data_IF_607006025352
#
_entry.id   IF_607006025352
#
_cell.length_a   1.000
_cell.length_b   1.000
_cell.length_c   1.000
_cell.angle_alpha   90.00
_cell.angle_beta   90.00
_cell.angle_gamma   90.00
#
_symmetry.space_group_name_H-M   'P 1'
#
loop_
_entity.id
_entity.type
_entity.pdbx_description
1 polymer ?
#
# COMPACT_ATOMS: atom_id res chain seq x y z
N UNK A 1 49.27 -15.23 9.36
CA UNK A 1 48.68 -14.18 8.81
C UNK A 1 48.08 -14.04 7.48
N UNK A 2 47.27 -14.89 7.32
CA UNK A 2 46.89 -14.75 6.32
C UNK A 2 45.33 -15.26 6.56
N UNK A 3 44.64 -15.22 8.00
CA UNK A 3 43.00 -15.45 8.08
C UNK A 3 42.43 -14.05 8.44
N UNK A 4 43.53 -13.14 8.67
CA UNK A 4 42.66 -11.62 8.81
C UNK A 4 42.25 -10.40 7.66
N UNK A 5 42.87 -10.88 6.53
CA UNK A 5 42.47 -10.12 4.69
C UNK A 5 41.13 -10.61 4.79
N UNK A 6 40.95 -11.93 5.04
CA UNK A 6 39.37 -12.42 4.16
C UNK A 6 38.06 -11.90 4.97
N UNK A 7 38.42 -11.24 6.56
CA UNK A 7 37.73 -10.73 7.09
C UNK A 7 37.15 -8.94 7.22
N UNK A 8 38.21 -8.43 6.05
CA UNK A 8 38.17 -6.86 6.12
C UNK A 8 37.92 -6.90 4.34
N UNK A 9 37.19 -7.91 3.63
CA UNK A 9 36.71 -7.67 2.20
C UNK A 9 34.92 -8.01 2.11
N UNK A 10 34.58 -8.29 3.49
CA UNK A 10 33.18 -8.48 3.74
C UNK A 10 32.12 -7.15 4.23
N UNK A 11 32.71 -5.87 4.57
CA UNK A 11 32.18 -4.67 5.35
C UNK A 11 32.52 -3.45 3.86
N UNK A 12 31.84 -4.18 3.02
CA UNK A 12 30.81 -3.12 2.12
C UNK A 12 29.48 -2.34 3.31
N UNK A 13 30.27 -1.04 3.70
CA UNK A 13 29.09 -0.18 4.08
C UNK A 13 28.02 -0.60 3.60
N UNK A 14 26.98 -1.55 3.68
CA UNK A 14 25.70 -1.69 3.71
C UNK A 14 25.08 0.32 3.24
N UNK A 15 25.24 0.71 2.39
CA UNK A 15 24.63 2.01 2.69
C UNK A 15 23.25 1.82 2.82
N UNK A 16 22.74 2.05 4.33
CA UNK A 16 20.97 2.24 4.40
C UNK A 16 20.51 3.30 3.80
N UNK A 17 19.89 2.79 2.64
CA UNK A 17 18.94 3.43 1.77
C UNK A 17 17.94 4.27 2.34
N UNK A 18 18.00 5.34 2.55
CA UNK A 18 17.24 7.25 3.19
C UNK A 18 16.01 6.61 2.45
N UNK A 19 14.78 7.40 3.08
CA UNK A 19 13.29 7.07 2.39
C UNK A 19 12.84 8.61 3.11
N UNK A 20 12.00 9.20 1.99
CA UNK A 20 10.94 9.85 2.35
C UNK A 20 9.94 9.68 2.06
N UNK A 21 9.26 9.83 3.17
CA UNK A 21 7.20 9.55 3.33
C UNK A 21 6.90 10.87 3.24
N UNK A 22 5.80 10.58 1.98
CA UNK A 22 4.61 11.54 1.49
C UNK A 22 3.13 10.80 1.73
N UNK A 23 2.60 11.63 2.46
CA UNK A 23 1.34 11.35 2.38
C UNK A 23 1.38 10.01 3.25
N UNK A 24 1.81 10.09 4.13
CA UNK A 24 2.61 8.85 5.27
C UNK A 24 1.42 8.56 6.09
N UNK A 25 0.44 8.90 5.83
CA UNK A 25 -0.91 8.69 6.82
C UNK A 25 -0.35 8.13 8.39
N UNK A 26 -0.55 6.45 8.68
CA UNK A 26 0.03 6.43 10.55
C UNK A 26 1.47 5.55 9.99
N UNK A 27 2.05 6.04 8.78
CA UNK A 27 3.91 5.04 8.96
C UNK A 27 3.26 3.64 8.08
N UNK A 28 2.80 3.47 7.23
CA UNK A 28 2.35 2.24 6.81
C UNK A 28 3.47 2.09 5.69
N UNK A 29 4.23 2.97 5.15
CA UNK A 29 5.17 2.80 4.38
C UNK A 29 6.48 2.72 5.05
N UNK A 30 6.37 3.60 6.03
CA UNK A 30 7.64 4.11 7.23
C UNK A 30 7.86 2.22 7.76
N UNK A 31 7.02 1.58 8.65
CA UNK A 31 7.36 0.68 9.12
C UNK A 31 7.63 -0.07 8.10
N UNK A 32 6.66 -0.34 6.84
CA UNK A 32 7.59 -1.64 5.73
C UNK A 32 9.15 -1.16 5.39
N UNK A 33 9.52 -0.06 5.08
CA UNK A 33 10.82 -0.06 4.60
C UNK A 33 11.79 0.04 5.46
N UNK A 34 11.52 0.61 7.29
CA UNK A 34 12.61 0.06 8.19
C UNK A 34 12.59 -1.44 8.29
N UNK A 35 11.39 -2.25 8.14
CA UNK A 35 11.56 -3.75 8.42
C UNK A 35 12.35 -4.49 7.11
N UNK A 36 12.17 -3.91 6.04
CA UNK A 36 13.20 -4.35 4.61
C UNK A 36 14.61 -4.13 5.21
N UNK A 37 15.06 -2.86 6.18
CA UNK A 37 16.19 -2.42 6.54
C UNK A 37 16.77 -1.42 5.79
N UNK A 38 15.71 -0.38 5.66
CA UNK A 38 16.08 1.19 5.40
C UNK A 38 15.67 2.37 6.63
N UNK A 39 16.11 3.58 6.61
CA UNK A 39 15.97 4.66 7.53
C UNK A 39 15.03 5.60 6.59
N UNK A 40 13.92 6.12 7.92
CA UNK A 40 13.15 7.48 7.18
C UNK A 40 13.52 8.14 8.20
N UNK A 41 13.86 9.04 6.91
CA UNK A 41 14.79 10.92 7.38
C UNK A 41 13.49 11.63 7.29
N UNK A 42 12.34 11.31 6.75
CA UNK A 42 11.34 12.56 6.38
C UNK A 42 10.14 12.21 6.53
N UNK A 43 9.58 12.65 6.64
CA UNK A 43 7.70 12.57 6.82
C UNK A 43 6.64 13.79 6.26
N UNK A 44 5.49 13.52 5.47
CA UNK A 44 5.07 14.49 5.15
C UNK A 44 3.16 14.22 5.40
N UNK A 45 2.68 14.82 6.51
CA UNK A 45 1.67 13.82 6.81
C UNK A 45 0.24 15.57 7.19
N UNK A 46 -0.74 15.82 6.31
CA UNK A 46 -1.74 16.73 6.99
C UNK A 46 -2.01 16.73 7.89
N UNK A 47 -2.79 15.04 8.36
CA UNK A 47 -3.99 14.60 9.39
C UNK A 47 -3.11 15.01 10.67
N UNK A 48 -4.00 15.95 11.71
CA UNK A 48 -3.57 15.82 12.91
C UNK A 48 -3.22 14.43 13.96
N UNK A 49 -3.84 13.72 13.51
CA UNK A 49 -4.39 12.31 14.03
C UNK A 49 -2.95 11.48 13.94
N UNK A 50 -2.95 11.15 12.81
CA UNK A 50 -1.94 10.60 11.88
C UNK A 50 -0.47 10.92 12.05
N UNK A 51 -0.01 12.60 11.97
CA UNK A 51 1.13 13.18 13.10
C UNK A 51 0.99 12.75 14.75
N UNK A 52 -0.26 12.54 15.27
CA UNK A 52 0.50 12.16 16.73
C UNK A 52 1.04 10.90 16.69
N UNK A 53 0.20 9.87 15.82
CA UNK A 53 1.40 8.56 15.58
C UNK A 53 2.62 8.47 14.99
N UNK A 54 2.80 9.26 14.16
CA UNK A 54 4.11 9.43 13.26
C UNK A 54 4.66 9.79 14.70
N UNK A 55 4.58 11.00 15.26
CA UNK A 55 5.87 11.42 16.20
C UNK A 55 5.68 10.70 17.07
N UNK A 56 5.29 10.31 17.69
CA UNK A 56 5.18 8.77 18.91
C UNK A 56 6.04 7.61 18.43
N UNK A 57 5.99 7.19 17.30
CA UNK A 57 6.66 5.92 16.78
C UNK A 57 7.91 6.45 16.07
N UNK A 58 8.25 7.61 15.68
CA UNK A 58 9.57 8.59 14.86
C UNK A 58 9.85 9.63 15.08
N UNK A 59 9.75 10.03 16.56
CA UNK A 59 10.01 11.11 16.92
C UNK A 59 11.08 12.34 16.76
N UNK A 60 12.28 11.42 16.03
CA UNK A 60 13.17 12.53 15.54
C UNK A 60 13.30 12.62 14.41
N UNK A 61 12.27 11.96 13.51
CA UNK A 61 12.40 11.74 11.83
C UNK A 61 11.62 13.60 12.06
N UNK A 62 11.96 14.31 10.77
CA UNK A 62 11.49 15.86 9.95
C UNK A 62 9.99 15.23 9.90
N UNK A 63 9.07 15.26 10.18
CA UNK A 63 7.69 16.06 9.99
C UNK A 63 7.07 17.13 9.64
N UNK A 64 6.52 17.38 8.26
CA UNK A 64 5.74 18.43 7.54
C UNK A 64 4.53 17.79 7.53
N UNK A 65 3.19 19.01 7.17
CA UNK A 65 2.22 19.52 7.15
C UNK A 65 1.65 19.03 5.83
N UNK A 66 1.32 20.03 5.45
CA UNK A 66 0.39 20.04 4.06
C UNK A 66 1.69 20.08 3.12
N UNK A 67 1.44 18.98 1.95
CA UNK A 67 2.89 19.01 0.42
C UNK A 67 3.09 20.32 0.29
N UNK A 68 2.00 21.75 -0.33
CA UNK A 68 1.87 22.78 -0.71
C UNK A 68 2.95 23.54 0.09
N UNK A 69 2.89 23.44 1.70
CA UNK A 69 4.23 23.98 1.83
C UNK A 69 5.38 23.36 2.25
N UNK A 70 5.49 22.23 1.54
CA UNK A 70 7.43 21.86 1.47
C UNK A 70 8.16 22.31 0.39
N UNK A 71 9.16 22.55 0.86
CA UNK A 71 10.17 22.94 -0.16
C UNK A 71 11.32 21.57 -0.29
N UNK A 72 11.63 21.45 -1.25
CA UNK A 72 12.91 21.34 -1.68
C UNK A 72 14.08 20.62 -0.84
N UNK A 73 14.30 22.15 -0.01
CA UNK A 73 15.35 22.42 0.97
C UNK A 73 15.28 21.65 2.56
N UNK A 74 13.80 21.34 2.33
CA UNK A 74 13.36 20.89 3.53
C UNK A 74 13.87 19.30 3.48
N UNK A 75 13.91 19.10 2.74
CA UNK A 75 13.77 17.13 2.15
C UNK A 75 14.68 17.06 2.28
N UNK A 76 15.34 16.18 3.50
CA UNK A 76 16.71 15.43 3.68
C UNK A 76 16.99 14.78 2.19
N UNK A 77 18.29 14.57 2.01
CA UNK A 77 18.49 13.81 0.81
C UNK A 77 17.87 12.24 1.45
N UNK A 78 17.36 11.34 0.44
CA UNK A 78 16.93 10.09 0.42
C UNK A 78 16.83 9.57 -1.24
N UNK A 79 17.15 8.65 -0.70
CA UNK A 79 17.23 7.42 -2.38
C UNK A 79 16.20 7.02 -2.71
N UNK A 80 15.24 6.70 -1.53
CA UNK A 80 14.00 6.25 -1.79
C UNK A 80 12.62 7.23 -1.18
N UNK A 81 11.73 7.60 -2.08
CA UNK A 81 10.48 8.48 -2.10
C UNK A 81 9.35 7.79 -2.35
N UNK A 82 8.39 7.84 -0.92
CA UNK A 82 7.00 7.05 -1.28
C UNK A 82 5.99 7.32 -1.00
N UNK A 83 4.43 7.22 -1.30
CA UNK A 83 3.48 7.97 -1.24
C UNK A 83 2.35 7.29 -1.61
N UNK A 84 1.57 8.42 -0.97
CA UNK A 84 -0.25 7.12 -1.34
C UNK A 84 -1.01 8.52 -1.59
N UNK A 85 -0.53 9.09 -2.59
CA UNK A 85 -1.84 10.42 -3.13
C UNK A 85 -2.84 10.57 -3.08
N UNK A 86 -4.71 11.22 -2.79
CA UNK A 86 -5.62 11.15 -3.12
C UNK A 86 -6.00 11.29 -4.48
N UNK A 87 -6.13 9.49 -5.08
CA UNK A 87 -7.20 8.87 -5.90
C UNK A 87 -7.90 10.65 -6.87
N UNK A 88 -8.51 11.09 -6.31
CA UNK A 88 -9.20 11.99 -7.33
C UNK A 88 -8.75 13.37 -7.27
N UNK A 89 -7.62 13.63 -6.88
CA UNK A 89 -6.45 14.81 -7.39
C UNK A 89 -6.39 14.83 -8.73
N UNK A 90 -5.89 13.63 -9.32
CA UNK A 90 -5.47 13.41 -10.82
C UNK A 90 -6.96 14.03 -11.47
N UNK A 91 -8.08 13.40 -11.40
CA UNK A 91 -8.94 14.07 -12.46
C UNK A 91 -9.54 15.22 -12.25
N UNK A 92 -9.67 16.29 -11.04
CA UNK A 92 -9.77 17.37 -10.73
C UNK A 92 -9.07 18.24 -11.47
N UNK A 93 -7.60 17.70 -11.58
CA UNK A 93 -6.73 18.98 -12.12
C UNK A 93 -6.09 18.73 -13.20
N UNK A 94 -7.04 17.60 -14.06
CA UNK A 94 -7.07 17.30 -15.66
C UNK A 94 -8.15 18.20 -16.22
N UNK A 95 -9.08 18.22 -15.25
CA UNK A 95 -10.29 18.73 -16.15
C UNK A 95 -10.35 20.30 -16.18
N UNK A 96 -9.28 20.67 -15.58
CA UNK A 96 -8.60 21.72 -15.83
C UNK A 96 -7.72 22.62 -16.88
N UNK A 97 -7.86 21.91 -17.86
CA UNK A 97 -7.40 21.67 -18.83
C UNK A 97 -8.13 22.34 -19.77
N UNK A 98 -9.49 22.97 -19.94
CA UNK A 98 -10.39 23.79 -20.64
C UNK A 98 -9.88 25.18 -20.70
N UNK A 99 -8.90 25.76 -19.80
CA UNK A 99 -8.76 27.10 -19.43
C UNK A 99 -7.01 27.10 -19.57
N UNK A 100 -6.78 27.09 -21.34
CA UNK A 100 -5.43 27.55 -21.98
C UNK A 100 -4.12 26.58 -21.30
N UNK A 101 -3.08 26.58 -22.34
CA UNK A 101 -2.21 25.84 -23.07
C UNK A 101 -1.16 26.26 -21.97
N UNK A 102 -1.39 27.08 -21.14
CA UNK A 102 -0.46 27.41 -19.64
C UNK A 102 -0.67 27.32 -18.37
N UNK A 103 -1.99 26.19 -18.11
CA UNK A 103 -2.76 26.17 -16.86
C UNK A 103 -2.05 24.91 -15.19
N UNK A 104 -1.44 26.27 -14.87
CA UNK A 104 -0.54 25.23 -13.71
C UNK A 104 -1.67 24.14 -13.23
N UNK A 105 -0.95 22.89 -13.37
CA UNK A 105 -1.57 21.89 -12.97
C UNK A 105 -1.72 21.55 -11.30
N UNK A 106 -2.91 21.62 -10.85
CA UNK A 106 -3.24 22.20 -9.18
C UNK A 106 -3.61 20.49 -8.91
N UNK A 107 -2.73 20.30 -7.29
CA UNK A 107 -2.92 18.62 -7.03
C UNK A 107 -2.34 18.19 -6.30
N UNK A 108 -2.01 17.41 -4.78
CA UNK A 108 -1.27 16.73 -4.33
C UNK A 108 -0.52 15.94 -5.19
N UNK A 109 -0.43 14.97 -6.37
CA UNK A 109 -0.05 14.61 -7.15
C UNK A 109 0.88 15.27 -7.89
N UNK A 110 0.80 16.71 -8.67
CA UNK A 110 1.61 17.22 -9.37
C UNK A 110 2.77 18.47 -8.37
N UNK A 111 2.56 18.69 -7.38
CA UNK A 111 3.18 19.39 -6.00
C UNK A 111 4.34 18.02 -5.97
N UNK A 112 3.62 16.90 -5.52
CA UNK A 112 4.71 15.68 -5.68
C UNK A 112 5.76 15.46 -6.78
N UNK A 113 4.83 15.42 -8.20
CA UNK A 113 5.79 15.75 -8.94
C UNK A 113 6.76 16.40 -8.93
N UNK A 114 6.75 17.88 -8.85
CA UNK A 114 7.10 19.21 -9.19
C UNK A 114 8.00 18.90 -7.89
N UNK A 115 8.25 18.31 -6.42
CA UNK A 115 9.62 17.82 -5.81
C UNK A 115 10.12 16.71 -6.14
N UNK A 116 10.12 15.65 -7.14
CA UNK A 116 10.98 14.49 -7.44
C UNK A 116 11.27 15.25 -8.84
N UNK A 117 10.66 16.18 -9.51
CA UNK A 117 11.53 16.77 -10.56
C UNK A 117 12.79 17.53 -10.00
N UNK A 118 13.00 18.27 -8.82
CA UNK A 118 13.57 19.31 -8.63
C UNK A 118 14.52 18.18 -7.67
N UNK A 119 14.78 16.93 -6.64
CA UNK A 119 15.48 16.51 -5.97
C UNK A 119 15.63 15.00 -6.90
N UNK A 120 14.83 14.07 -7.92
CA UNK A 120 15.17 12.99 -8.76
C UNK A 120 15.99 11.98 -7.84
N UNK A 121 15.03 11.18 -6.73
CA UNK A 121 15.34 9.98 -6.07
C UNK A 121 15.71 8.98 -7.08
N UNK A 122 16.73 7.96 -6.35
CA UNK A 122 16.36 6.69 -7.42
C UNK A 122 15.48 5.95 -7.67
N UNK A 123 14.34 5.99 -6.25
CA UNK A 123 13.67 5.34 -6.50
C UNK A 123 12.06 6.05 -5.99
N UNK A 124 11.09 5.78 -6.64
CA UNK A 124 9.38 6.08 -6.14
C UNK A 124 8.94 5.00 -6.19
N UNK A 125 8.28 5.33 -4.69
CA UNK A 125 7.05 3.81 -4.42
C UNK A 125 5.52 4.14 -4.38
N UNK A 126 4.82 4.28 -5.31
CA UNK A 126 3.48 4.84 -5.01
C UNK A 126 2.42 3.79 -5.03
N UNK A 127 1.16 4.05 -4.06
CA UNK A 127 0.49 3.06 -3.61
C UNK A 127 -0.84 3.90 -4.09
N UNK A 128 -1.64 2.81 -4.46
CA UNK A 128 -2.96 3.53 -4.80
C UNK A 128 -4.35 2.78 -5.32
N UNK A 129 -5.35 3.28 -4.82
CA UNK A 129 -6.66 2.19 -5.31
C UNK A 129 -6.67 1.63 -6.73
N UNK A 130 -6.95 0.19 -6.87
CA UNK A 130 -7.37 0.02 -8.33
C UNK A 130 -8.56 0.73 -9.28
N UNK A 131 -8.94 1.31 -8.26
CA UNK A 131 -9.94 2.46 -9.56
C UNK A 131 -8.88 3.23 -10.14
N UNK A 132 -8.01 3.87 -9.49
CA UNK A 132 -6.77 4.78 -10.57
C UNK A 132 -6.96 3.99 -12.39
N UNK A 133 -6.72 2.80 -12.16
CA UNK A 133 -6.25 2.25 -13.53
C UNK A 133 -7.65 2.55 -14.42
N UNK A 134 -8.69 2.32 -14.08
CA UNK A 134 -10.22 2.81 -14.50
C UNK A 134 -10.35 4.11 -14.30
N UNK A 135 -9.90 5.29 -13.51
CA UNK A 135 -10.34 6.61 -13.53
C UNK A 135 -10.26 7.21 -14.85
N UNK A 136 -11.41 8.40 -14.90
CA UNK A 136 -11.85 9.24 -15.78
C UNK A 136 -11.08 8.23 -17.26
N UNK A 137 -11.86 6.99 -17.75
CA UNK A 137 -11.49 6.30 -18.70
C UNK A 137 -9.77 5.83 -18.60
N UNK A 138 -9.13 6.01 -17.38
CA UNK A 138 -7.85 5.13 -17.18
C UNK A 138 -7.06 6.49 -17.19
N UNK A 139 -7.23 7.93 -18.26
CA UNK A 139 -6.73 8.70 -18.27
C UNK A 139 -5.91 9.00 -17.44
N UNK A 140 -6.34 8.80 -15.61
CA UNK A 140 -5.67 9.44 -14.94
C UNK A 140 -4.60 8.39 -14.43
N UNK A 141 -4.85 7.24 -14.81
CA UNK A 141 -3.58 6.38 -14.40
C UNK A 141 -2.45 6.84 -15.24
N UNK A 142 -2.52 7.23 -16.86
CA UNK A 142 -2.07 7.54 -18.10
C UNK A 142 -1.20 8.36 -17.28
N UNK A 143 -2.30 10.01 -16.98
CA UNK A 143 -1.19 10.81 -16.60
C UNK A 143 -0.39 10.94 -15.14
N UNK A 144 -0.40 9.87 -14.43
CA UNK A 144 0.88 9.14 -13.49
C UNK A 144 2.07 9.05 -14.22
N UNK A 145 1.67 7.72 -14.99
CA UNK A 145 2.70 6.94 -15.72
C UNK A 145 3.57 7.67 -16.62
N UNK A 146 2.88 8.55 -17.74
CA UNK A 146 3.53 9.50 -18.58
C UNK A 146 4.33 10.58 -17.70
N UNK A 147 3.98 11.61 -16.57
CA UNK A 147 4.51 12.09 -15.90
C UNK A 147 5.63 11.48 -15.31
N UNK A 148 5.56 10.53 -14.84
CA UNK A 148 7.12 10.18 -14.12
C UNK A 148 8.05 9.53 -15.07
N UNK A 149 7.05 9.04 -16.23
CA UNK A 149 8.37 9.17 -17.55
C UNK A 149 8.74 10.21 -18.33
N UNK A 150 7.86 11.22 -18.83
CA UNK A 150 8.73 12.54 -18.50
C UNK A 150 9.86 12.97 -17.62
N UNK A 151 9.72 13.05 -16.23
CA UNK A 151 10.81 12.86 -15.49
C UNK A 151 11.83 12.09 -15.28
N UNK A 152 11.67 11.24 -16.23
CA UNK A 152 12.93 9.94 -17.03
C UNK A 152 12.85 8.96 -15.70
N UNK A 153 12.63 8.56 -15.40
CA UNK A 153 12.04 7.31 -14.36
C UNK A 153 11.24 5.87 -15.57
N UNK A 154 11.83 4.96 -15.35
CA UNK A 154 11.33 3.98 -15.65
C UNK A 154 10.46 3.64 -15.06
N UNK A 155 9.20 3.08 -15.32
CA UNK A 155 8.20 2.61 -14.78
C UNK A 155 7.54 1.23 -14.28
N UNK A 156 7.48 0.29 -13.59
CA UNK A 156 6.76 -0.68 -13.39
C UNK A 156 5.45 -0.28 -12.37
N UNK A 157 4.18 -1.06 -13.02
CA UNK A 157 3.08 -1.25 -11.62
C UNK A 157 2.49 -2.80 -11.55
N UNK A 158 2.06 -3.08 -10.28
CA UNK A 158 1.32 -4.43 -10.44
C UNK A 158 0.07 -4.13 -9.43
N UNK A 159 -1.04 -4.99 -9.64
CA UNK A 159 -1.79 -5.14 -8.52
C UNK A 159 -1.68 -6.24 -7.42
N UNK A 160 -1.33 -5.16 -6.17
CA UNK A 160 -0.83 -6.59 -4.81
C UNK A 160 -2.00 -6.77 -4.24
N UNK A 161 -2.21 -7.86 -3.36
CA UNK A 161 -3.58 -8.39 -2.68
C UNK A 161 -3.09 -8.91 -1.08
N UNK A 162 -3.29 -8.07 -0.38
CA UNK A 162 -1.98 -8.12 1.29
C UNK A 162 -2.69 -9.12 1.23
N UNK A 163 -4.08 -10.28 1.48
CA UNK A 163 -4.13 -11.72 1.58
C UNK A 163 -3.07 -12.65 0.97
N UNK A 164 -2.08 -12.26 0.31
CA UNK A 164 -0.79 -13.25 -0.11
C UNK A 164 0.34 -12.95 0.54
N UNK A 165 0.10 -11.94 1.65
CA UNK A 165 1.15 -11.01 2.30
C UNK A 165 1.57 -11.44 3.78
N UNK A 166 0.45 -12.18 4.26
CA UNK A 166 0.45 -12.65 5.67
C UNK A 166 -0.52 -11.62 6.29
N UNK A 167 -1.64 -10.83 5.93
CA UNK A 167 -2.41 -10.30 6.29
C UNK A 167 -3.81 -10.99 6.04
N UNK A 168 -4.74 -11.45 6.97
CA UNK A 168 -6.16 -11.75 6.53
C UNK A 168 -7.45 -10.55 5.96
N UNK A 169 -7.02 -9.96 5.00
CA UNK A 169 -8.04 -8.73 4.33
C UNK A 169 -7.42 -8.77 3.66
N UNK A 170 -8.33 -8.88 2.74
CA UNK A 170 -8.57 -8.66 1.08
C UNK A 170 -8.53 -7.12 0.69
N UNK A 171 -7.35 -7.07 0.50
CA UNK A 171 -6.96 -5.21 0.31
C UNK A 171 -5.99 -5.73 -0.88
N UNK A 172 -6.63 -5.18 -2.16
CA UNK A 172 -5.66 -5.02 -3.19
C UNK A 172 -6.08 -3.40 -3.24
N UNK A 173 -4.19 -3.21 -3.94
CA UNK A 173 -3.86 -2.23 -4.51
C UNK A 173 -2.97 -2.09 -5.64
N UNK A 174 -2.76 -0.84 -6.31
CA UNK A 174 -1.96 -0.54 -7.52
C UNK A 174 -0.77 0.01 -6.68
N UNK A 175 0.35 -1.09 -7.05
CA UNK A 175 1.79 -0.62 -6.14
C UNK A 175 2.38 -0.07 -7.55
N UNK A 176 2.84 1.01 -7.74
CA UNK A 176 3.76 1.49 -8.93
C UNK A 176 5.54 1.82 -8.23
N UNK A 177 6.37 1.25 -9.36
CA UNK A 177 7.52 1.64 -8.83
C UNK A 177 8.61 2.01 -9.87
N UNK A 178 9.01 3.24 -9.59
CA UNK A 178 9.68 3.50 -10.43
C UNK A 178 11.20 4.40 -10.09
N UNK A 179 12.16 4.08 -11.12
CA UNK A 179 13.76 3.71 -11.35
C UNK A 179 14.26 4.97 -12.15
N UNK A 180 15.00 6.18 -11.56
CA UNK A 180 15.62 7.16 -12.36
C UNK A 180 16.41 6.80 -13.55
N UNK A 181 16.35 6.34 -14.21
CA UNK A 181 17.07 6.63 -15.62
C UNK A 181 17.49 5.20 -15.95
N UNK A 182 16.83 4.20 -15.43
CA UNK A 182 16.67 2.93 -15.78
C UNK A 182 15.26 2.52 -15.45
N UNK A 183 15.62 1.27 -16.38
CA UNK A 183 14.21 -0.10 -15.65
C UNK A 183 13.93 -0.95 -14.93
N UNK A 184 14.72 -0.52 -13.60
CA UNK A 184 14.82 -1.79 -13.04
C UNK A 184 13.80 -1.97 -11.77
N UNK A 185 12.82 -0.93 -11.68
CA UNK A 185 11.54 -1.15 -11.92
C UNK A 185 11.09 -2.52 -11.68
N UNK A 186 10.95 -2.62 -13.05
CA UNK A 186 10.64 -4.05 -13.09
C UNK A 186 10.84 -5.35 -12.30
N UNK A 187 12.11 -5.17 -11.85
CA UNK A 187 12.87 -6.30 -11.55
C UNK A 187 12.84 -6.48 -9.91
N UNK A 188 11.45 -5.19 -9.58
CA UNK A 188 11.08 -5.06 -7.74
C UNK A 188 9.77 -5.48 -7.99
N UNK A 189 9.08 -5.60 -8.81
CA UNK A 189 7.32 -5.89 -8.93
C UNK A 189 7.40 -7.18 -9.71
N UNK A 190 8.43 -7.63 -10.28
CA UNK A 190 8.14 -9.34 -11.17
C UNK A 190 9.42 -9.89 -10.64
N UNK A 191 8.57 -11.50 -10.84
CA UNK A 191 9.68 -12.32 -10.79
C UNK A 191 10.83 -12.22 -12.00
N UNK A 192 12.02 -12.66 -11.76
CA UNK A 192 12.61 -12.82 -12.59
C UNK A 192 12.58 -14.64 -13.02
N UNK A 193 12.74 -14.96 -13.94
CA UNK A 193 12.72 -16.48 -14.68
C UNK A 193 10.81 -16.56 -15.01
N UNK A 194 10.89 -17.67 -15.87
CA UNK A 194 9.39 -18.59 -16.58
C UNK A 194 8.36 -18.63 -15.25
N UNK A 195 7.42 -17.76 -15.42
CA UNK A 195 6.02 -18.69 -14.15
C UNK A 195 6.56 -19.83 -14.10
N UNK A 196 6.47 -20.58 -13.11
CA UNK A 196 6.64 -22.06 -12.78
C UNK A 196 4.92 -22.30 -13.02
N UNK A 197 4.27 -22.80 -13.95
CA UNK A 197 3.00 -23.11 -13.83
C UNK A 197 3.16 -24.20 -12.97
N UNK A 198 2.55 -23.85 -11.92
CA UNK A 198 2.06 -25.23 -10.82
C UNK A 198 1.58 -26.13 -11.66
N UNK A 199 1.71 -27.26 -12.08
CA UNK A 199 1.15 -28.50 -12.27
C UNK A 199 -0.70 -28.27 -11.90
N UNK A 200 -1.31 -27.85 -12.65
CA UNK A 200 -2.87 -28.29 -12.30
C UNK A 200 -2.95 -30.11 -12.13
N UNK A 201 -2.38 -30.23 -11.43
CA UNK A 201 -2.49 -31.72 -10.57
C UNK A 201 -3.81 -31.47 -9.87
N UNK A 202 -4.91 -31.97 -10.54
CA UNK A 202 -6.33 -31.59 -9.41
C UNK A 202 -6.15 -31.79 -8.37
N UNK A 203 -6.58 -31.06 -7.44
CA UNK A 203 -7.37 -30.75 -6.31
C UNK A 203 -8.65 -31.11 -6.39
N UNK A 204 -8.92 -31.89 -7.66
CA UNK A 204 -10.24 -32.82 -7.83
C UNK A 204 -10.37 -34.08 -7.03
N UNK A 205 -10.24 -33.78 -5.96
CA UNK A 205 -10.92 -35.07 -4.78
C UNK A 205 -11.12 -34.77 -3.61
N UNK A 206 -12.55 -33.74 -3.72
CA UNK A 206 -13.81 -33.70 -2.30
C UNK A 206 -14.10 -35.18 -2.42
N UNK A 207 -13.04 -36.06 -0.88
CA UNK A 207 -13.91 -36.73 -0.26
C UNK A 207 -14.88 -35.90 0.16
N UNK A 208 -15.84 -36.48 -0.40
CA UNK A 208 -17.36 -36.20 0.69
C UNK A 208 -17.21 -37.67 1.48
N UNK A 209 -16.51 -37.59 2.94
CA UNK A 209 -16.68 -37.87 3.55
C UNK A 209 -18.34 -38.01 4.46
N UNK A 210 -18.87 -38.92 4.02
CA UNK A 210 -20.04 -38.98 4.24
C UNK A 210 -20.26 -40.71 4.86
N UNK A 211 -19.83 -40.66 6.63
CA UNK A 211 -20.62 -41.92 6.87
C UNK A 211 -19.45 -42.63 8.59
N UNK A 212 -20.42 -41.58 9.45
CA UNK A 212 -19.85 -42.00 10.82
C UNK A 212 -20.44 -40.96 12.10
N UNK A 213 -21.34 -40.98 12.37
CA UNK A 213 -21.77 -40.24 13.33
C UNK A 213 -20.37 -40.58 15.01
N UNK A 214 -19.91 -39.24 15.33
CA UNK A 214 -19.31 -39.37 16.86
C UNK A 214 -18.09 -38.96 16.73
N UNK A 215 -17.82 -37.90 16.91
CA UNK A 215 -17.05 -37.09 17.74
C UNK A 215 -17.04 -35.41 16.77
N UNK A 216 -17.58 -34.48 17.57
CA UNK A 216 -17.23 -33.19 16.32
C UNK A 216 -15.90 -32.61 16.31
N UNK A 217 -15.20 -33.06 15.47
CA UNK A 217 -13.99 -31.90 14.78
C UNK A 217 -14.34 -30.77 15.99
N UNK A 218 -13.65 -30.34 16.51
CA UNK A 218 -13.51 -29.05 17.18
C UNK A 218 -14.03 -28.37 16.65
N UNK A 219 -15.06 -27.16 17.18
CA UNK A 219 -15.57 -26.32 16.28
C UNK A 219 -14.41 -24.96 16.10
N UNK A 220 -14.39 -25.07 15.16
CA UNK A 220 -14.01 -24.14 14.06
C UNK A 220 -14.37 -22.91 14.50
N UNK A 221 -14.39 -21.71 15.61
CA UNK A 221 -14.95 -20.56 16.46
C UNK A 221 -14.76 -19.79 15.28
N UNK A 222 -13.68 -19.57 13.81
CA UNK A 222 -13.33 -19.11 13.17
C UNK A 222 -14.40 -18.88 12.00
N UNK A 223 -15.27 -17.42 11.46
CA UNK A 223 -15.72 -17.93 10.27
C UNK A 223 -15.24 -16.20 9.43
N UNK A 224 -15.11 -16.67 7.86
CA UNK A 224 -14.75 -15.56 6.88
C UNK A 224 -15.94 -15.35 6.17
N UNK A 225 -16.51 -14.08 6.47
CA UNK A 225 -17.41 -13.57 6.28
C UNK A 225 -16.85 -12.35 5.09
N UNK A 226 -17.30 -13.29 3.38
CA UNK A 226 -16.82 -12.59 2.19
C UNK A 226 -17.67 -11.62 1.93
N UNK A 227 -17.43 -10.07 1.40
CA UNK A 227 -17.80 -9.08 0.88
C UNK A 227 -18.92 -8.73 1.76
N UNK A 228 -18.79 -8.74 3.15
CA UNK A 228 -19.36 -7.90 3.84
C UNK A 228 -18.90 -6.08 3.66
N UNK A 229 -20.29 -5.53 3.55
CA UNK A 229 -20.21 -3.88 3.48
C UNK A 229 -20.53 -3.40 4.78
N UNK A 230 -19.51 -3.02 4.93
CA UNK A 230 -19.78 -2.16 6.33
C UNK A 230 -20.56 -0.67 6.36
N UNK A 231 -21.83 -0.81 6.90
CA UNK A 231 -23.11 -0.18 6.92
C UNK A 231 -22.29 1.64 7.70
N UNK A 232 -22.79 2.32 7.39
CA UNK A 232 -22.66 3.75 8.32
C UNK A 232 -23.15 3.94 9.15
N UNK A 233 -23.98 3.02 9.86
CA UNK A 233 -24.34 3.06 11.24
C UNK A 233 -24.24 2.29 11.77
N UNK A 234 -24.26 2.24 13.26
CA UNK A 234 -23.96 1.31 14.34
C UNK A 234 -25.40 0.01 14.27
N UNK A 235 -26.49 0.66 13.59
CA UNK A 235 -27.73 -0.84 13.35
C UNK A 235 -27.63 -1.57 12.46
N UNK A 236 -27.00 -0.74 11.58
CA UNK A 236 -26.85 -1.44 10.01
C UNK A 236 -26.12 -3.19 9.58
N UNK A 237 -26.12 -3.77 10.85
CA UNK A 237 -25.24 -5.06 10.23
C UNK A 237 -24.79 -5.04 9.52
N UNK A 238 -24.28 -6.27 8.82
CA UNK A 238 -23.29 -7.11 8.09
C UNK A 238 -24.38 -7.32 7.01
N UNK A 239 -24.18 -6.72 5.96
CA UNK A 239 -24.97 -6.94 4.75
C UNK A 239 -24.32 -7.83 3.54
N UNK A 240 -24.59 -8.83 3.33
CA UNK A 240 -24.07 -9.63 2.56
C UNK A 240 -25.23 -10.01 1.06
N UNK A 241 -24.31 -10.06 -0.28
CA UNK A 241 -24.37 -10.78 -1.57
C UNK A 241 -24.07 -11.32 -2.01
N UNK A 242 -24.25 -12.90 -1.85
CA UNK A 242 -23.65 -14.03 -2.82
C UNK A 242 -22.98 -14.34 -4.14
N UNK A 243 -22.14 -15.37 -4.22
CA UNK A 243 -21.96 -16.08 -5.59
C UNK A 243 -22.02 -17.25 -5.45
N UNK A 244 -22.56 -18.19 -6.70
CA UNK A 244 -22.69 -19.22 -7.24
C UNK A 244 -21.40 -19.87 -8.38
N UNK A 245 -21.07 -20.90 -8.79
CA UNK A 245 -20.00 -21.38 -9.23
C UNK A 245 -19.96 -21.79 -10.98
N UNK A 246 -20.37 -20.53 -11.60
CA UNK A 246 -20.69 -20.92 -13.18
C UNK A 246 -20.72 -19.42 -13.97
N UNK A 247 -19.83 -18.78 -13.56
CA UNK A 247 -18.75 -17.61 -14.95
C UNK A 247 -19.40 -16.89 -15.79
N UNK A 248 -20.37 -16.12 -15.32
CA UNK A 248 -21.07 -15.31 -15.91
C UNK A 248 -21.56 -13.91 -14.76
N UNK A 249 -21.06 -12.82 -15.31
CA UNK A 249 -21.06 -11.64 -14.34
C UNK A 249 -22.07 -10.77 -14.49
N UNK A 250 -22.64 -10.03 -13.98
CA UNK A 250 -23.12 -8.78 -13.66
C UNK A 250 -23.39 -8.68 -12.17
N UNK A 251 -23.78 -7.50 -11.57
CA UNK A 251 -23.41 -5.87 -11.32
C UNK A 251 -23.04 -5.60 -10.24
N UNK A 252 -21.64 -4.77 -10.76
CA UNK A 252 -21.12 -3.51 -9.96
C UNK A 252 -22.34 -2.58 -8.62
N UNK A 253 -22.02 -3.08 -7.55
CA UNK A 253 -22.02 -1.95 -6.17
C UNK A 253 -21.44 -2.20 -5.22
N UNK A 254 -19.50 -2.09 -5.59
CA UNK A 254 -18.51 -2.36 -4.81
C UNK A 254 -18.88 -0.93 -3.89
N UNK A 255 -19.37 -0.41 -3.14
CA UNK A 255 -19.24 0.39 -1.72
C UNK A 255 -18.74 -0.34 -0.29
N UNK A 256 -17.33 -1.07 -0.61
CA UNK A 256 -16.68 -1.57 0.72
C UNK A 256 -16.73 -3.09 0.59
N UNK A 257 -16.73 -3.78 0.25
CA UNK A 257 -16.34 -5.68 0.57
C UNK A 257 -14.76 -5.34 1.19
N UNK A 258 -14.79 -5.45 2.33
CA UNK A 258 -14.05 -5.96 2.77
C UNK A 258 -14.54 -7.61 3.75
N UNK A 259 -13.63 -8.50 3.47
CA UNK A 259 -13.58 -10.16 4.03
C UNK A 259 -13.27 -9.72 5.17
N UNK A 260 -13.86 -9.92 6.36
CA UNK A 260 -13.76 -10.04 7.99
C UNK A 260 -13.77 -11.27 8.55
N UNK A 261 -12.78 -11.52 9.17
CA UNK A 261 -12.19 -12.72 9.70
C UNK A 261 -12.94 -13.00 11.23
N UNK A 262 -13.95 -13.29 11.63
CA UNK A 262 -14.54 -13.21 13.01
C UNK A 262 -14.99 -14.28 13.74
N UNK A 263 -14.58 -14.42 14.93
CA UNK A 263 -14.28 -15.48 16.09
C UNK A 263 -16.21 -15.56 16.40
N UNK A 264 -16.61 -16.70 17.07
CA UNK A 264 -17.95 -16.98 17.53
C UNK A 264 -18.12 -16.51 18.72
N UNK A 265 -17.04 -16.33 19.28
CA UNK A 265 -16.98 -15.98 20.80
C UNK A 265 -16.63 -14.52 20.57
N UNK A 266 -16.54 -14.09 19.89
CA UNK A 266 -16.19 -12.64 19.77
C UNK A 266 -17.57 -11.65 19.90
N UNK A 267 -18.15 -11.52 21.34
CA UNK A 267 -19.35 -10.51 20.68
C UNK A 267 -19.62 -9.45 19.74
N UNK A 268 -20.43 -9.22 18.35
CA UNK A 268 -20.27 -8.18 17.96
C UNK A 268 -21.04 -7.17 18.36
N UNK A 269 -20.10 -6.41 18.74
CA UNK A 269 -20.07 -5.42 18.84
C UNK A 269 -18.86 -4.78 19.43
N UNK A 270 -18.63 -3.52 19.07
CA UNK A 270 -17.81 -2.34 19.28
C UNK A 270 -17.63 -2.60 20.74
N UNK A 271 -16.80 -3.54 21.67
CA UNK A 271 -16.65 -3.56 23.34
C UNK A 271 -16.54 -2.07 23.83
N UNK A 272 -17.53 -1.48 24.60
CA UNK A 272 -17.09 -0.40 25.26
C UNK A 272 -16.12 -0.11 25.33
N UNK A 273 -15.11 0.21 25.34
CA UNK A 273 -13.51 0.94 25.15
C UNK A 273 -14.08 1.28 26.65
N UNK A 274 -13.38 0.85 27.39
CA UNK A 274 -13.19 1.16 28.56
C UNK A 274 -12.19 2.12 28.70
N UNK A 275 -12.72 3.41 28.88
CA UNK A 275 -11.30 4.89 29.13
C UNK A 275 -11.40 5.67 27.47
N UNK A 276 -11.79 4.60 26.07
CA UNK A 276 -11.60 5.38 24.98
C UNK A 276 -12.89 5.85 24.54
N UNK A 277 -13.03 7.61 24.13
CA UNK A 277 -13.87 8.40 23.88
C UNK A 277 -14.55 7.42 22.26
N UNK A 278 -15.91 7.86 21.72
CA UNK A 278 -16.36 7.17 21.37
C UNK A 278 -15.80 7.85 19.67
N UNK A 279 -15.07 8.42 19.73
CA UNK A 279 -14.59 9.69 18.93
C UNK A 279 -12.62 9.39 18.16
N UNK A 280 -12.34 8.45 18.99
CA UNK A 280 -11.00 8.08 19.20
C UNK A 280 -11.09 7.12 18.97
N UNK A 281 -12.03 5.97 18.43
CA UNK A 281 -12.48 4.79 17.65
C UNK A 281 -11.95 5.23 16.47
N UNK A 282 -13.64 6.42 16.08
CA UNK A 282 -13.61 6.55 14.73
C UNK A 282 -12.38 6.70 13.59
N UNK A 283 -11.34 7.86 14.53
CA UNK A 283 -10.31 8.27 14.14
C UNK A 283 -9.64 7.07 13.89
N UNK A 284 -9.13 5.99 14.10
CA UNK A 284 -8.20 5.15 14.58
C UNK A 284 -8.95 3.83 13.41
N UNK A 285 -10.11 3.54 13.32
CA UNK A 285 -10.89 2.81 12.33
C UNK A 285 -10.39 3.38 10.80
N UNK A 286 -10.86 4.60 10.67
CA UNK A 286 -10.71 5.45 9.44
C UNK A 286 -9.22 5.36 8.96
N UNK A 287 -8.11 5.66 9.78
CA UNK A 287 -7.00 5.50 9.55
C UNK A 287 -6.44 4.03 9.25
N UNK A 288 -6.60 3.13 10.25
CA UNK A 288 -6.37 1.76 9.06
C UNK A 288 -7.20 1.58 8.57
N UNK A 289 -8.02 2.07 8.10
CA UNK A 289 -8.44 1.51 6.49
C UNK A 289 -8.15 2.14 5.57
N UNK A 290 -7.22 3.51 5.81
CA UNK A 290 -6.40 3.75 5.62
C UNK A 290 -5.08 3.69 4.55
N UNK A 291 -4.71 3.12 5.96
CA UNK A 291 -3.18 3.11 6.05
C UNK A 291 -2.54 1.97 4.91
N UNK A 292 -1.20 2.24 4.23
CA UNK A 292 -0.74 0.86 3.05
C UNK A 292 -0.15 -0.19 4.24
N UNK A 293 -0.66 -1.49 3.40
CA UNK A 293 -0.58 -2.98 4.03
C UNK A 293 1.21 -2.63 4.51
N UNK A 294 1.79 -2.92 5.57
CA UNK A 294 2.90 -2.93 5.77
C UNK A 294 3.72 -4.39 5.01
N UNK A 295 2.97 -5.41 5.26
CA UNK A 295 3.55 -6.69 4.39
C UNK A 295 4.39 -6.67 3.02
N UNK A 296 3.13 -5.73 2.64
CA UNK A 296 3.48 -5.59 1.06
C UNK A 296 4.42 -4.82 0.95
N UNK A 297 4.55 -3.51 1.59
CA UNK A 297 5.99 -2.48 1.29
C UNK A 297 7.00 -3.05 1.72
N UNK A 298 6.96 -4.36 3.02
CA UNK A 298 8.32 -4.78 3.41
C UNK A 298 8.54 -5.85 2.41
N UNK A 299 7.93 -6.32 1.85
CA UNK A 299 8.04 -7.25 0.02
C UNK A 299 8.56 -6.43 -0.57
N UNK A 300 8.00 -5.60 -1.31
CA UNK A 300 8.45 -4.16 -2.09
C UNK A 300 10.32 -3.77 -1.59
N UNK A 301 10.42 -3.21 0.05
CA UNK A 301 11.56 -2.58 -0.06
C UNK A 301 12.42 -3.96 -0.03
N UNK A 302 12.38 -5.19 0.65
CA UNK A 302 13.35 -6.30 0.37
C UNK A 302 13.84 -6.54 -0.81
N UNK A 303 12.89 -6.57 -1.83
CA UNK A 303 13.27 -6.58 -3.42
C UNK A 303 13.94 -5.27 -4.16
N UNK A 304 13.78 -4.52 -3.45
CA UNK A 304 14.87 -2.91 -3.97
C UNK A 304 15.93 -3.17 -3.43
N UNK A 305 15.86 -3.40 -1.97
CA UNK A 305 17.43 -3.72 -1.68
C UNK A 305 18.34 -5.16 -2.30
N UNK A 306 17.49 -6.03 -2.83
CA UNK A 306 18.43 -7.11 -3.53
C UNK A 306 18.58 -6.23 -4.92
N UNK A 307 17.56 -5.42 -5.61
CA UNK A 307 18.16 -4.97 -7.24
C UNK A 307 19.62 -4.00 -6.85
N UNK A 308 19.21 -3.25 -6.22
CA UNK A 308 20.18 -2.46 -5.41
C UNK A 308 21.72 -2.84 -5.40
N UNK A 309 21.71 -4.05 -4.46
CA UNK A 309 23.03 -4.55 -4.54
C UNK A 309 23.49 -5.95 -5.34
N UNK A 310 22.93 -5.88 -6.45
CA UNK A 310 23.16 -6.63 -7.40
C UNK A 310 24.27 -5.99 -8.50
#
# INVERSE_FOLDING_TARGET
MQNLEHMFFFERLKVMLKVASFFSGIGGFDLGLERAGMEVVFQCEWNAFCQKVLQKHWPNVKLMGDINDVTIDEIPDAEVWCGGFPCQDVSLANQGKRKGLEGNRSGHFYKYAELIDQRRPEWVIVENVPGLLNSNNGNDFRVVIETLAQLGYGVAWRVLDAKYFGTPQRRRRVYIVASYRNGRAAEVLFEQGPIAIAPRQGLGQREIISAGSGTGLISSNIYSIQHAGIGRKASAGPQAKGYRNDGETYTLDSRGSSDAICKTDAPFGVRKATGVSSGLDGNRFKTLGNAVAVPVIEWIGKRLLAVVNK
#
